data_IF_593953330452
#
_entry.id   IF_593953330452
#
_cell.length_a   1.000
_cell.length_b   1.000
_cell.length_c   1.000
_cell.angle_alpha   90.00
_cell.angle_beta   90.00
_cell.angle_gamma   90.00
#
_symmetry.space_group_name_H-M   'P 1'
#
loop_
_entity.id
_entity.type
_entity.pdbx_description
1 polymer ?
#
# COMPACT_ATOMS: atom_id res chain seq x y z
N UNK A 1 26.82 7.78 15.27
CA UNK A 1 27.29 6.75 15.40
C UNK A 1 27.21 5.49 14.59
N UNK A 2 28.24 4.63 13.79
CA UNK A 2 28.23 4.34 12.34
C UNK A 2 29.19 2.65 12.99
N UNK A 3 29.00 1.87 12.33
CA UNK A 3 29.65 0.26 11.70
C UNK A 3 30.95 0.64 11.63
N UNK A 4 31.72 0.60 12.26
CA UNK A 4 33.46 0.69 12.18
C UNK A 4 34.21 -0.64 11.83
N UNK A 5 33.36 -1.75 10.84
CA UNK A 5 34.01 -2.52 10.19
C UNK A 5 33.06 -2.89 8.54
N UNK A 6 32.39 -1.95 7.86
CA UNK A 6 32.12 -2.16 6.97
C UNK A 6 32.72 -3.04 6.08
N UNK A 7 32.50 -4.37 5.27
CA UNK A 7 33.78 -5.46 4.26
C UNK A 7 32.83 -5.54 2.89
N UNK A 8 32.02 -4.13 2.28
CA UNK A 8 31.52 -4.53 1.16
C UNK A 8 31.60 -3.49 0.13
N UNK A 9 31.47 -3.67 -0.77
CA UNK A 9 31.40 -2.68 -2.18
C UNK A 9 30.14 -1.30 -2.33
N UNK A 10 29.84 -1.37 -1.41
CA UNK A 10 28.81 -0.32 -0.92
C UNK A 10 28.52 -0.72 0.23
N UNK A 11 28.70 0.81 0.78
CA UNK A 11 28.41 1.50 2.21
C UNK A 11 27.09 2.72 2.18
N UNK A 12 26.20 2.88 2.48
CA UNK A 12 25.52 4.14 1.92
C UNK A 12 25.62 5.20 3.80
N UNK A 13 25.96 5.89 3.70
CA UNK A 13 25.30 6.61 5.08
C UNK A 13 25.15 7.89 4.00
N UNK A 14 23.57 8.46 4.67
CA UNK A 14 23.04 9.76 3.63
C UNK A 14 23.87 10.60 3.28
N UNK A 15 23.74 11.20 1.60
CA UNK A 15 24.56 12.39 1.58
C UNK A 15 24.01 13.83 1.58
N UNK A 16 23.27 13.97 2.72
CA UNK A 16 22.90 15.00 3.42
C UNK A 16 23.09 16.48 2.36
N UNK A 17 22.11 16.16 0.90
CA UNK A 17 22.40 16.67 -0.36
C UNK A 17 21.60 17.76 -0.58
N UNK A 18 20.33 18.31 0.35
CA UNK A 18 19.19 18.71 0.25
C UNK A 18 19.33 19.72 0.85
N UNK A 19 19.86 21.06 0.66
CA UNK A 19 19.65 22.80 1.07
C UNK A 19 18.41 22.57 1.87
N UNK A 20 18.57 23.32 3.05
CA UNK A 20 17.32 23.85 4.14
C UNK A 20 17.59 25.68 3.54
N UNK A 21 16.29 26.17 3.29
CA UNK A 21 15.63 27.34 2.43
C UNK A 21 16.52 28.28 4.10
N UNK A 22 17.26 29.32 3.89
CA UNK A 22 17.85 30.85 4.65
C UNK A 22 19.13 29.75 5.13
N UNK A 23 19.37 30.85 6.01
CA UNK A 23 20.69 29.95 6.83
C UNK A 23 20.28 30.32 8.40
N UNK A 24 21.49 29.31 8.60
CA UNK A 24 21.61 29.31 10.45
C UNK A 24 22.90 30.08 11.17
N UNK A 25 22.90 29.68 12.48
CA UNK A 25 23.94 29.93 12.95
C UNK A 25 23.54 29.55 14.53
N UNK A 26 24.45 28.88 14.68
CA UNK A 26 24.76 27.70 16.45
C UNK A 26 26.19 28.48 16.78
N UNK A 27 26.27 28.92 17.82
CA UNK A 27 27.43 29.14 18.83
C UNK A 27 28.54 28.23 18.78
N UNK A 28 29.19 28.67 19.26
CA UNK A 28 30.23 27.70 19.59
C UNK A 28 30.29 26.77 20.66
N UNK A 29 29.74 25.17 21.36
CA UNK A 29 29.53 24.91 22.00
C UNK A 29 28.36 24.66 22.83
N UNK A 30 27.34 25.14 21.78
CA UNK A 30 25.95 25.31 21.74
C UNK A 30 25.03 24.07 21.08
N UNK A 31 23.96 23.83 21.50
CA UNK A 31 23.55 23.00 20.46
C UNK A 31 21.83 23.65 20.14
N UNK A 32 21.76 24.88 20.33
CA UNK A 32 20.76 26.09 19.93
C UNK A 32 21.15 26.52 18.65
N UNK A 33 19.70 26.41 17.89
CA UNK A 33 20.17 26.96 16.34
C UNK A 33 19.32 27.85 15.91
N UNK A 34 19.96 28.89 15.69
CA UNK A 34 18.80 30.23 15.07
C UNK A 34 18.48 29.97 14.07
N UNK A 35 17.36 30.51 13.03
CA UNK A 35 17.52 30.98 12.03
C UNK A 35 17.05 32.11 10.93
N UNK A 36 17.80 32.19 10.09
CA UNK A 36 17.35 33.77 9.09
C UNK A 36 16.49 32.93 7.77
N UNK A 37 15.36 33.66 7.19
CA UNK A 37 14.61 32.90 6.27
C UNK A 37 14.59 31.29 6.50
N UNK A 38 14.62 30.86 7.41
CA UNK A 38 14.48 29.09 7.68
C UNK A 38 13.03 29.00 7.75
N UNK A 39 11.90 27.64 7.37
CA UNK A 39 10.83 27.53 7.79
C UNK A 39 10.94 25.75 8.29
N UNK A 40 11.64 26.01 9.90
CA UNK A 40 12.14 24.18 10.30
C UNK A 40 10.84 23.52 10.67
N UNK A 41 9.71 24.13 11.01
CA UNK A 41 8.58 23.39 11.36
C UNK A 41 8.35 22.61 10.00
N UNK A 42 8.51 22.97 8.89
CA UNK A 42 7.85 22.33 7.54
C UNK A 42 8.85 21.78 6.63
N UNK A 43 10.55 21.78 6.72
CA UNK A 43 11.77 21.19 6.45
C UNK A 43 11.89 20.09 6.91
N UNK A 44 12.00 20.44 7.91
CA UNK A 44 12.56 19.13 8.79
C UNK A 44 11.76 18.40 9.98
N UNK A 45 12.24 17.23 10.33
CA UNK A 45 11.31 16.66 11.79
C UNK A 45 12.43 16.55 12.56
N UNK A 46 12.20 16.34 13.63
CA UNK A 46 12.42 15.17 14.73
C UNK A 46 13.40 13.71 14.22
N UNK A 47 15.01 13.84 14.99
CA UNK A 47 15.50 13.09 14.61
C UNK A 47 16.12 12.92 13.04
N UNK A 48 15.62 14.25 12.28
CA UNK A 48 16.18 14.25 10.62
C UNK A 48 17.90 14.84 11.12
N UNK A 49 18.52 14.05 10.01
CA UNK A 49 19.90 14.14 9.91
C UNK A 49 20.34 15.98 9.02
N UNK A 50 21.40 16.39 10.01
CA UNK A 50 21.27 17.82 9.22
C UNK A 50 22.87 18.07 9.35
N UNK A 51 23.37 18.24 8.05
CA UNK A 51 24.85 18.16 7.69
C UNK A 51 24.54 20.13 7.96
N UNK A 52 25.83 20.76 8.84
CA UNK A 52 26.22 21.53 9.51
C UNK A 52 27.63 22.05 9.45
N UNK A 53 28.47 22.67 8.47
CA UNK A 53 29.50 22.39 8.45
C UNK A 53 30.16 21.20 7.69
N UNK A 54 31.23 20.59 8.92
CA UNK A 54 32.10 19.42 8.31
C UNK A 54 31.45 18.59 9.09
N UNK A 55 29.93 18.75 9.88
CA UNK A 55 29.53 17.48 11.04
C UNK A 55 27.77 17.44 10.90
N UNK A 56 27.55 16.19 11.05
CA UNK A 56 26.42 15.58 10.94
C UNK A 56 25.80 15.23 12.67
N UNK A 57 24.18 16.49 12.85
CA UNK A 57 23.40 16.44 14.16
C UNK A 57 22.47 16.14 13.66
N UNK A 58 21.51 15.63 14.93
CA UNK A 58 20.37 15.36 14.58
C UNK A 58 19.46 16.38 15.43
N UNK A 59 18.00 16.60 14.79
CA UNK A 59 17.17 17.21 15.15
C UNK A 59 16.72 16.86 16.55
N UNK A 60 16.73 17.13 17.46
CA UNK A 60 16.19 16.87 19.03
C UNK A 60 14.77 17.66 19.79
N UNK A 61 14.67 19.11 19.00
CA UNK A 61 13.87 19.86 19.33
C UNK A 61 13.73 20.58 17.95
N UNK A 62 12.03 20.76 17.79
CA UNK A 62 11.87 22.16 16.89
C UNK A 62 11.22 22.76 17.44
N UNK A 63 11.68 24.27 18.08
CA UNK A 63 10.42 25.54 18.34
C UNK A 63 10.09 26.64 18.31
N UNK A 64 10.29 26.35 16.55
CA UNK A 64 9.77 27.31 15.78
C UNK A 64 10.72 26.98 14.20
N UNK A 65 9.81 27.80 13.34
CA UNK A 65 10.64 28.04 11.62
C UNK A 65 12.03 28.71 12.21
N UNK A 66 12.08 29.24 12.91
CA UNK A 66 13.13 29.94 12.93
C UNK A 66 14.22 29.16 14.30
N UNK A 67 13.76 28.34 14.86
CA UNK A 67 14.42 27.50 16.51
C UNK A 67 14.50 26.44 16.25
N UNK A 68 15.61 25.26 16.45
CA UNK A 68 15.78 24.11 16.79
C UNK A 68 17.07 23.90 17.59
N UNK A 69 16.59 22.64 18.45
CA UNK A 69 17.87 22.11 19.41
C UNK A 69 18.59 21.02 18.73
N UNK A 70 19.50 20.65 18.63
CA UNK A 70 20.55 19.49 18.19
C UNK A 70 20.48 18.49 19.13
N UNK A 71 20.88 17.28 18.92
CA UNK A 71 20.98 16.42 19.96
C UNK A 71 22.60 16.16 20.36
N UNK A 72 23.83 16.86 20.18
CA UNK A 72 24.85 17.67 20.88
C UNK A 72 25.55 18.91 20.42
N UNK A 73 25.99 19.53 21.41
CA UNK A 73 26.41 20.60 20.99
C UNK A 73 27.53 21.27 19.34
N UNK A 74 27.35 21.97 18.73
CA UNK A 74 28.41 22.40 17.77
C UNK A 74 29.83 22.75 18.56
N UNK A 75 30.70 21.89 17.79
CA UNK A 75 32.53 22.05 18.61
C UNK A 75 33.04 23.30 18.20
N UNK A 76 32.53 23.52 17.01
CA UNK A 76 32.91 25.42 16.54
C UNK A 76 32.00 26.13 16.49
N UNK A 77 31.06 25.82 16.21
CA UNK A 77 29.94 26.83 16.02
C UNK A 77 29.99 26.90 14.06
N UNK A 78 28.69 27.87 13.90
CA UNK A 78 28.31 27.92 12.37
C UNK A 78 27.95 29.14 12.64
N UNK A 79 27.94 30.15 11.91
CA UNK A 79 27.35 31.88 11.40
C UNK A 79 27.12 31.61 9.82
N UNK A 80 26.38 32.26 9.82
CA UNK A 80 25.21 32.06 8.02
C UNK A 80 25.48 30.96 7.46
N UNK A 81 25.45 30.02 7.91
CA UNK A 81 25.37 28.11 7.61
C UNK A 81 24.05 28.15 6.90
N UNK A 82 24.84 27.59 5.11
CA UNK A 82 23.64 26.37 4.60
C UNK A 82 23.53 25.14 5.20
N UNK A 83 22.41 24.64 5.81
CA UNK A 83 22.01 23.35 6.64
C UNK A 83 22.01 22.16 4.95
N UNK A 84 22.29 21.20 5.34
CA UNK A 84 21.89 19.94 4.08
C UNK A 84 21.52 18.82 5.19
N UNK A 85 20.11 18.73 4.77
CA UNK A 85 19.02 17.46 4.98
C UNK A 85 19.34 16.61 3.77
N UNK A 86 18.87 15.46 4.62
CA UNK A 86 17.88 13.98 3.42
C UNK A 86 17.29 13.36 4.44
N UNK A 87 15.83 13.14 3.98
CA UNK A 87 14.77 12.41 3.86
C UNK A 87 15.21 11.21 3.94
N UNK A 88 15.58 11.01 2.99
CA UNK A 88 15.90 9.17 2.62
C UNK A 88 17.63 8.61 3.07
N UNK A 89 17.41 7.60 3.62
CA UNK A 89 18.90 6.96 3.74
C UNK A 89 19.59 6.75 2.23
N UNK A 90 18.98 6.33 1.29
CA UNK A 90 19.33 6.07 -0.45
C UNK A 90 18.53 7.01 -1.08
N UNK A 91 18.49 7.39 -2.11
CA UNK A 91 17.70 7.27 -3.35
C UNK A 91 18.73 7.62 -4.24
N UNK A 92 17.97 6.78 -5.68
CA UNK A 92 18.35 7.05 -6.74
C UNK A 92 17.16 7.71 -7.85
N UNK A 93 18.12 8.42 -8.35
CA UNK A 93 16.79 9.39 -9.25
C UNK A 93 17.25 9.21 -10.63
N UNK A 94 15.84 9.43 -11.44
CA UNK A 94 15.79 9.91 -13.11
C UNK A 94 16.52 10.87 -13.16
N UNK A 95 17.15 11.13 -14.87
CA UNK A 95 17.95 12.02 -15.31
C UNK A 95 16.77 13.30 -14.87
N UNK A 96 15.84 13.06 -14.66
CA UNK A 96 14.87 13.98 -14.37
C UNK A 96 14.13 14.56 -13.10
N UNK A 97 15.29 14.26 -11.92
CA UNK A 97 15.30 14.48 -10.76
C UNK A 97 14.30 13.46 -9.55
N UNK A 98 13.63 12.83 -10.38
CA UNK A 98 12.47 12.01 -10.15
C UNK A 98 13.04 10.60 -8.70
N UNK A 99 12.32 10.43 -8.09
CA UNK A 99 13.05 9.58 -7.40
C UNK A 99 13.13 7.99 -7.83
N UNK A 100 13.53 7.12 -8.41
CA UNK A 100 12.92 5.79 -8.95
C UNK A 100 13.10 4.95 -8.13
N UNK A 101 14.46 4.82 -6.47
CA UNK A 101 14.12 3.77 -5.43
C UNK A 101 14.80 5.07 -4.42
N UNK A 102 14.17 5.09 -3.79
CA UNK A 102 14.30 5.58 -2.46
C UNK A 102 14.07 4.30 -1.40
N UNK A 103 15.02 4.38 -0.11
CA UNK A 103 14.67 3.88 1.13
C UNK A 103 14.98 5.05 2.34
N UNK A 104 13.82 5.58 2.86
CA UNK A 104 13.46 6.70 4.26
C UNK A 104 14.51 6.11 5.30
N UNK A 105 14.68 7.15 6.10
CA UNK A 105 15.11 6.98 7.45
C UNK A 105 14.37 5.71 8.26
N UNK A 106 13.03 5.40 7.78
CA UNK A 106 12.09 4.56 8.99
C UNK A 106 12.76 3.32 8.19
N UNK A 107 13.47 3.00 6.97
CA UNK A 107 13.65 1.74 6.40
C UNK A 107 12.98 1.01 5.81
N UNK A 108 11.82 2.01 4.89
CA UNK A 108 10.91 1.43 3.84
C UNK A 108 11.33 1.61 3.12
N UNK A 109 11.23 1.24 1.66
CA UNK A 109 11.62 1.19 0.62
C UNK A 109 10.63 1.27 -0.52
N UNK A 110 10.91 2.34 -1.18
CA UNK A 110 9.99 2.75 -2.15
C UNK A 110 10.80 2.69 -4.40
N UNK A 111 10.07 2.23 -4.92
CA UNK A 111 9.94 2.11 -6.14
C UNK A 111 9.23 2.73 -7.03
N UNK A 112 9.66 3.82 -8.02
CA UNK A 112 8.94 4.87 -8.26
C UNK A 112 7.93 5.63 -7.83
N UNK A 113 8.53 5.63 -6.03
CA UNK A 113 7.71 6.45 -5.17
C UNK A 113 8.90 6.74 -4.17
N UNK A 114 8.86 8.22 -3.62
CA UNK A 114 9.43 8.91 -2.92
C UNK A 114 8.93 9.14 -1.54
N UNK A 115 7.86 8.66 -0.98
CA UNK A 115 6.99 8.46 -0.21
C UNK A 115 6.57 7.05 0.36
N UNK A 116 7.16 6.35 0.50
CA UNK A 116 6.63 4.66 1.10
C UNK A 116 5.89 4.43 2.19
N UNK A 117 4.73 4.64 2.04
CA UNK A 117 4.27 4.29 3.36
C UNK A 117 3.76 2.91 4.39
N UNK A 118 4.89 1.90 3.34
CA UNK A 118 5.00 0.56 3.84
C UNK A 118 6.43 0.25 3.47
N UNK A 119 6.65 -0.83 4.37
CA UNK A 119 7.99 -1.43 4.08
C UNK A 119 8.45 -1.67 2.47
N UNK A 120 7.76 -1.95 1.82
CA UNK A 120 8.42 -2.24 0.70
C UNK A 120 6.65 -1.11 -0.33
N UNK A 121 7.17 -0.43 -0.77
CA UNK A 121 5.81 0.38 -1.72
C UNK A 121 6.21 0.42 -3.59
N UNK A 122 5.66 -0.33 -4.00
CA UNK A 122 5.83 0.16 -5.63
C UNK A 122 4.78 0.75 -5.97
N UNK A 123 5.20 1.92 -6.65
CA UNK A 123 4.41 2.78 -7.74
C UNK A 123 4.60 1.96 -9.23
N UNK A 124 3.48 1.17 -9.29
CA UNK A 124 3.36 0.42 -10.51
C UNK A 124 3.02 -0.88 -9.94
N UNK A 125 3.48 -1.72 -11.57
CA UNK A 125 2.93 -3.37 -11.64
C UNK A 125 4.54 -4.21 -11.30
N UNK A 126 4.46 -5.26 -10.21
CA UNK A 126 5.41 -6.43 -9.79
C UNK A 126 5.40 -7.46 -10.52
N UNK A 127 7.04 -7.89 -11.45
CA UNK A 127 6.82 -8.80 -12.31
C UNK A 127 7.51 -9.64 -11.50
N UNK A 128 6.65 -10.94 -10.79
CA UNK A 128 7.40 -11.73 -9.77
C UNK A 128 7.78 -13.22 -10.92
N UNK A 129 8.54 -13.62 -10.37
CA UNK A 129 9.66 -14.58 -10.91
C UNK A 129 8.98 -16.34 -10.66
N UNK A 130 9.38 -16.95 -11.37
CA UNK A 130 8.84 -18.60 -10.93
C UNK A 130 9.95 -19.25 -10.42
N UNK A 131 9.84 -19.22 -9.09
CA UNK A 131 10.36 -20.34 -8.18
C UNK A 131 9.61 -21.53 -8.46
N UNK A 132 10.81 -22.48 -7.81
CA UNK A 132 10.04 -23.66 -8.40
C UNK A 132 10.56 -24.44 -7.14
N UNK A 133 10.47 -23.95 -6.23
CA UNK A 133 10.97 -24.85 -4.93
C UNK A 133 9.65 -24.33 -3.77
N UNK A 134 9.12 -25.21 -3.48
CA UNK A 134 8.52 -24.54 -1.66
C UNK A 134 8.91 -25.96 -0.89
N UNK A 135 9.60 -25.22 0.39
CA UNK A 135 10.35 -26.04 1.19
C UNK A 135 9.90 -24.85 2.45
N UNK A 136 10.68 -25.54 3.85
CA UNK A 136 9.95 -24.88 4.85
C UNK A 136 10.59 -23.13 4.94
N UNK A 137 12.29 -23.32 4.19
CA UNK A 137 12.56 -22.50 4.29
C UNK A 137 12.16 -20.82 3.25
N UNK A 138 11.08 -21.83 2.25
CA UNK A 138 10.70 -20.59 1.31
C UNK A 138 9.35 -20.12 2.25
N UNK A 139 8.91 -20.57 3.22
CA UNK A 139 7.38 -20.56 3.33
C UNK A 139 7.14 -18.96 3.55
N UNK A 140 5.97 -18.59 2.38
CA UNK A 140 5.88 -16.86 2.62
C UNK A 140 5.73 -16.44 0.92
N UNK A 141 7.14 -16.97 0.28
CA UNK A 141 7.08 -16.93 -0.47
C UNK A 141 5.93 -16.76 -1.83
N UNK A 142 6.01 -15.39 -2.93
CA UNK A 142 4.73 -15.48 -3.79
C UNK A 142 5.32 -15.82 -5.24
N UNK A 143 4.88 -16.18 -5.98
CA UNK A 143 5.65 -16.68 -7.28
C UNK A 143 4.19 -16.41 -8.71
N UNK A 144 4.20 -16.18 -9.48
CA UNK A 144 3.17 -16.04 -10.51
C UNK A 144 3.39 -17.96 -11.30
N UNK A 145 2.11 -18.37 -11.38
CA UNK A 145 2.55 -19.63 -12.02
C UNK A 145 1.47 -19.62 -13.71
N UNK A 146 2.96 -20.04 -14.29
CA UNK A 146 2.19 -19.53 -16.15
C UNK A 146 1.48 -20.75 -16.77
N UNK A 147 1.02 -22.10 -16.26
CA UNK A 147 0.83 -23.35 -16.53
C UNK A 147 -0.74 -23.30 -16.24
N UNK A 148 -1.27 -22.48 -14.59
CA UNK A 148 -2.72 -21.84 -14.59
C UNK A 148 -2.90 -20.47 -14.44
N UNK A 149 -1.90 -19.78 -14.68
CA UNK A 149 -2.18 -17.88 -14.78
C UNK A 149 -2.74 -17.37 -13.63
N UNK A 150 -2.54 -17.87 -12.60
CA UNK A 150 -2.64 -17.46 -10.98
C UNK A 150 -1.64 -17.57 -10.10
N UNK A 151 -1.41 -16.24 -9.25
CA UNK A 151 -0.65 -16.11 -8.06
C UNK A 151 -0.70 -17.62 -6.82
N UNK A 152 0.16 -18.02 -6.51
CA UNK A 152 0.65 -18.66 -6.06
C UNK A 152 1.54 -18.24 -4.45
N UNK A 153 1.30 -19.19 -3.47
CA UNK A 153 2.14 -18.74 -2.23
C UNK A 153 2.94 -20.06 -1.89
N UNK A 154 3.93 -20.26 -1.45
CA UNK A 154 4.52 -21.27 -0.55
C UNK A 154 3.79 -21.48 0.74
N UNK A 155 3.29 -22.41 1.04
CA UNK A 155 2.83 -23.01 2.62
C UNK A 155 4.27 -23.57 3.15
N UNK A 156 5.31 -23.57 3.11
CA UNK A 156 6.67 -24.37 3.45
C UNK A 156 6.42 -26.07 2.66
N UNK A 157 5.47 -26.69 2.74
CA UNK A 157 5.90 -27.92 1.38
C UNK A 157 5.12 -27.42 0.35
N UNK A 158 4.14 -26.87 -0.03
CA UNK A 158 3.41 -27.21 -1.44
C UNK A 158 3.18 -25.66 -2.08
N UNK A 159 3.21 -25.29 -3.13
CA UNK A 159 2.26 -24.22 -3.37
C UNK A 159 0.93 -24.39 -3.54
N UNK A 160 0.22 -23.02 -3.04
CA UNK A 160 -0.76 -22.78 -2.71
C UNK A 160 -1.57 -21.76 -3.31
N UNK A 161 -2.47 -21.90 -3.77
CA UNK A 161 -3.44 -21.03 -4.20
C UNK A 161 -4.00 -19.44 -3.54
N UNK A 162 -4.45 -18.37 -4.18
CA UNK A 162 -4.19 -17.20 -2.92
C UNK A 162 -5.88 -17.16 -2.79
N UNK A 163 -6.97 -17.60 -3.79
CA UNK A 163 -8.27 -17.53 -3.69
C UNK A 163 -8.93 -18.71 -2.59
N UNK A 164 -10.10 -18.26 -2.23
CA UNK A 164 -10.71 -19.25 -1.42
C UNK A 164 -11.69 -19.89 -2.46
N UNK A 165 -12.24 -20.79 -2.23
CA UNK A 165 -13.26 -21.85 -2.46
C UNK A 165 -14.07 -21.18 -3.35
N UNK A 166 -14.15 -21.48 -4.48
CA UNK A 166 -15.79 -20.94 -5.48
C UNK A 166 -16.65 -20.97 -4.39
N UNK A 167 -17.81 -19.97 -4.24
CA UNK A 167 -18.77 -20.19 -3.39
C UNK A 167 -20.15 -20.93 -3.75
N UNK A 168 -20.94 -21.31 -3.14
CA UNK A 168 -21.71 -22.45 -3.51
C UNK A 168 -22.63 -21.99 -4.83
N UNK A 169 -23.48 -22.73 -5.46
CA UNK A 169 -24.43 -21.96 -6.34
C UNK A 169 -25.46 -21.76 -5.80
N UNK A 170 -25.78 -20.72 -6.23
CA UNK A 170 -27.42 -20.24 -5.66
C UNK A 170 -28.43 -21.17 -5.83
N UNK A 171 -29.35 -20.87 -4.45
CA UNK A 171 -30.48 -21.92 -4.56
C UNK A 171 -31.37 -21.87 -6.40
N UNK A 172 -31.56 -22.64 -6.52
CA UNK A 172 -32.92 -22.80 -7.86
C UNK A 172 -33.80 -21.67 -7.04
N UNK A 173 -34.66 -20.84 -8.16
CA UNK A 173 -35.49 -19.80 -7.91
C UNK A 173 -36.86 -20.42 -7.76
N UNK A 174 -37.30 -20.07 -6.66
CA UNK A 174 -39.13 -20.87 -6.10
C UNK A 174 -39.77 -21.19 -7.96
N UNK A 175 -40.88 -22.20 -7.51
CA UNK A 175 -41.23 -22.10 -9.13
C UNK A 175 -42.76 -21.37 -8.96
N UNK A 176 -43.04 -21.07 -10.60
CA UNK A 176 -43.83 -19.45 -10.17
C UNK A 176 -45.00 -20.08 -9.59
N UNK A 177 -45.52 -19.09 -9.77
CA UNK A 177 -47.31 -19.05 -8.97
C UNK A 177 -48.10 -20.09 -10.47
N UNK A 178 -48.98 -20.67 -9.96
CA UNK A 178 -49.83 -21.16 -10.43
C UNK A 178 -50.82 -20.15 -11.53
N UNK A 179 -50.99 -20.69 -12.56
CA UNK A 179 -52.02 -19.82 -13.10
C UNK A 179 -53.17 -19.85 -13.18
N UNK A 180 -53.91 -18.66 -13.26
CA UNK A 180 -55.56 -18.06 -13.05
C UNK A 180 -55.93 -19.64 -13.62
N UNK A 181 -56.92 -20.34 -12.78
CA UNK A 181 -58.24 -20.99 -12.89
C UNK A 181 -59.32 -20.45 -14.27
N UNK A 182 -58.67 -21.18 -15.20
CA UNK A 182 -59.55 -21.04 -16.41
C UNK A 182 -61.40 -20.82 -16.41
N UNK A 183 -61.57 -19.85 -17.31
CA UNK A 183 -63.73 -19.38 -17.13
C UNK A 183 -64.10 -20.73 -17.20
N UNK A 184 -65.20 -20.33 -16.06
CA UNK A 184 -66.00 -21.63 -15.85
C UNK A 184 -67.02 -21.62 -17.03
N UNK A 185 -67.43 -22.78 -17.59
CA UNK A 185 -67.86 -22.97 -18.76
C UNK A 185 -68.91 -23.20 -19.15
N UNK A 186 -69.28 -22.30 -20.07
CA UNK A 186 -71.37 -22.29 -20.07
C UNK A 186 -72.58 -23.06 -19.86
N UNK A 187 -72.92 -22.66 -19.02
CA UNK A 187 -74.11 -23.55 -19.31
C UNK A 187 -75.55 -23.91 -20.18
N UNK A 188 -74.86 -25.37 -20.65
CA UNK A 188 -75.48 -26.18 -21.44
C UNK A 188 -77.37 -26.00 -21.71
N UNK A 189 -77.53 -25.84 -22.78
CA UNK A 189 -78.87 -25.84 -23.44
C UNK A 189 -80.13 -27.00 -22.71
N UNK A 190 -80.88 -26.10 -22.19
CA UNK A 190 -82.17 -26.50 -21.76
C UNK A 190 -82.54 -27.72 -22.46
N UNK A 191 -82.98 -28.79 -22.28
CA UNK A 191 -83.15 -29.70 -23.00
C UNK A 191 -84.77 -29.55 -23.67
N UNK A 192 -85.25 -30.05 -24.69
CA UNK A 192 -86.68 -30.20 -25.49
C UNK A 192 -87.05 -31.47 -24.71
N UNK A 193 -88.57 -30.45 -24.10
CA UNK A 193 -89.52 -31.04 -23.64
C UNK A 193 -90.02 -32.42 -24.37
N UNK A 194 -90.32 -33.27 -23.89
CA UNK A 194 -90.30 -34.65 -24.12
C UNK A 194 -91.58 -35.01 -25.25
N UNK A 195 -92.24 -35.58 -26.11
CA UNK A 195 -93.29 -35.87 -26.16
C UNK A 195 -94.54 -36.96 -25.91
N UNK A 196 -95.21 -36.86 -26.08
CA UNK A 196 -96.50 -37.27 -24.93
C UNK A 196 -96.48 -38.76 -25.28
N UNK A 197 -96.06 -39.78 -24.46
CA UNK A 197 -96.53 -41.27 -24.51
C UNK A 197 -97.56 -41.63 -25.30
N UNK A 198 -97.39 -42.96 -26.36
CA UNK A 198 -98.97 -43.32 -26.53
C UNK A 198 -99.05 -44.74 -26.09
N UNK A 199 -100.11 -44.87 -25.07
CA UNK A 199 -100.70 -46.09 -24.76
C UNK A 199 -100.53 -47.38 -25.40
N UNK A 200 -99.58 -48.13 -24.60
CA UNK A 200 -99.01 -49.72 -24.86
C UNK A 200 -100.44 -50.78 -24.48
N UNK A 201 -100.79 -51.98 -25.27
CA UNK A 201 -101.78 -52.70 -25.17
C UNK A 201 -101.12 -53.84 -24.99
N UNK A 202 -101.18 -54.53 -24.05
CA UNK A 202 -100.68 -56.17 -23.78
C UNK A 202 -100.72 -57.43 -24.39
N UNK A 203 -99.64 -57.89 -24.37
CA UNK A 203 -99.74 -59.57 -24.41
C UNK A 203 -98.42 -60.44 -24.57
#
# INVERSE_FOLDING_TARGET
>A
MGIKDPKADLAVLGNLSKALSGHIAVAKGSAHVTGVDTWFTKEVALGDSLLIGDRVFLVKEIRGNKELILNAPHPVGAFNATVYTDSDLLSVRTGAEVSALSIDKSGNVGVGTARPATKLAVAGGVKVGHETRCDAAREGTIRYNNISDEPEFCNGRTWSRVEGPVGAQGKQGDTGPRGPQGPKGDIGPQGLKGDKGNPGLGG
#
